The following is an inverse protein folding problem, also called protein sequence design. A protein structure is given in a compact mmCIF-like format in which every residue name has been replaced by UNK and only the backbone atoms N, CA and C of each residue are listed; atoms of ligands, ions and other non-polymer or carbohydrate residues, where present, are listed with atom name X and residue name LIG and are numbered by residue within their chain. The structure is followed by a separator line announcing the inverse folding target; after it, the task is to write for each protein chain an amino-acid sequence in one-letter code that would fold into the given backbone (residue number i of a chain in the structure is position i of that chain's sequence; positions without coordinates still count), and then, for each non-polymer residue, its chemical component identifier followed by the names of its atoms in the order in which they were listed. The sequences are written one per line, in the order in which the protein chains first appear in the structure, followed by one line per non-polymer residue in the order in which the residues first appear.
data_IF_596086654033
#
_entry.id   IF_596086654033
#
_cell.length_a   1.000
_cell.length_b   1.000
_cell.length_c   1.000
_cell.angle_alpha   90.00
_cell.angle_beta   90.00
_cell.angle_gamma   90.00
#
_symmetry.space_group_name_H-M   'P 1'
#
loop_
_entity.id
_entity.type
_entity.pdbx_description
1 polymer ?
#
# COMPACT_ATOMS: atom_id res chain seq x y z
N UNK A 1 -7.11 41.51 -17.77
CA UNK A 1 -6.55 40.35 -18.70
C UNK A 1 -6.16 39.23 -17.72
N UNK A 2 -6.72 37.85 -16.89
CA UNK A 2 -6.42 37.15 -16.06
C UNK A 2 -5.34 36.66 -16.89
N UNK A 3 -3.70 37.04 -16.29
CA UNK A 3 -1.78 35.88 -16.83
C UNK A 3 -2.32 34.56 -15.78
N UNK A 4 -2.19 33.62 -16.70
CA UNK A 4 -2.25 32.22 -16.58
C UNK A 4 -0.71 31.78 -16.87
N UNK A 5 0.05 30.85 -16.02
CA UNK A 5 1.24 29.99 -15.82
C UNK A 5 1.11 28.83 -15.42
N UNK A 6 1.75 28.35 -16.36
CA UNK A 6 2.10 26.63 -15.69
C UNK A 6 2.55 26.35 -14.66
N UNK A 7 1.91 25.43 -14.06
CA UNK A 7 2.51 24.91 -12.82
C UNK A 7 2.38 23.48 -12.73
N UNK A 8 3.13 22.53 -12.01
CA UNK A 8 3.59 20.80 -11.78
C UNK A 8 2.90 21.45 -10.17
N UNK A 9 1.65 20.14 -9.95
CA UNK A 9 1.03 20.00 -8.54
C UNK A 9 1.49 18.41 -8.04
N UNK A 10 2.37 18.30 -6.98
CA UNK A 10 2.46 17.23 -6.34
C UNK A 10 2.04 17.17 -5.00
N UNK A 11 1.32 16.07 -4.81
CA UNK A 11 0.82 15.36 -3.15
C UNK A 11 1.10 13.86 -3.42
N UNK A 12 1.68 14.24 -1.43
CA UNK A 12 2.07 12.91 -1.22
C UNK A 12 0.66 12.24 -0.05
N UNK A 13 0.14 11.24 -0.52
CA UNK A 13 -0.33 10.67 0.63
C UNK A 13 -0.17 8.92 0.95
N UNK A 14 -0.15 8.86 2.12
CA UNK A 14 -0.14 7.05 2.54
C UNK A 14 -1.25 6.49 2.87
N UNK A 15 -1.31 5.65 1.88
CA UNK A 15 -3.00 4.80 2.09
C UNK A 15 -2.64 3.27 2.99
N UNK A 16 -3.78 2.96 3.65
CA UNK A 16 -3.69 2.14 4.98
C UNK A 16 -4.71 0.94 4.00
N UNK A 17 -4.41 -0.36 4.51
CA UNK A 17 -4.80 -1.22 3.86
C UNK A 17 -5.76 -2.07 4.60
N UNK A 18 -6.58 -2.65 5.34
CA UNK A 18 -6.78 -3.56 6.09
C UNK A 18 -8.13 -4.13 5.58
N UNK A 19 -8.09 -5.96 5.73
CA UNK A 19 -9.25 -6.45 5.64
C UNK A 19 -9.54 -7.99 6.84
N UNK A 20 -10.46 -7.21 7.42
CA UNK A 20 -10.92 -8.90 8.36
C UNK A 20 -11.10 -9.81 7.73
N UNK A 21 -10.91 -11.08 7.97
CA UNK A 21 -10.84 -12.30 7.35
C UNK A 21 -11.35 -13.48 8.22
N UNK A 22 -11.66 -14.46 7.96
CA UNK A 22 -11.58 -15.85 8.94
C UNK A 22 -10.63 -16.37 7.88
N UNK A 23 -9.61 -17.40 8.64
CA UNK A 23 -8.46 -17.74 7.86
C UNK A 23 -8.11 -19.36 8.46
N UNK A 24 -7.81 -20.25 7.66
CA UNK A 24 -7.36 -21.18 8.27
C UNK A 24 -6.04 -21.01 9.54
N UNK A 25 -5.87 -22.22 10.50
CA UNK A 25 -4.77 -21.83 11.41
C UNK A 25 -3.66 -22.45 10.91
N UNK A 26 -3.39 -23.14 10.28
CA UNK A 26 -2.26 -23.40 8.88
C UNK A 26 -1.79 -22.20 8.35
N UNK A 27 -2.61 -21.24 7.67
CA UNK A 27 -1.76 -20.32 7.04
C UNK A 27 -1.16 -19.56 8.13
N UNK A 28 -1.97 -19.21 9.17
CA UNK A 28 -1.55 -18.24 10.40
C UNK A 28 0.01 -18.96 10.83
N UNK A 29 -0.36 -20.25 11.30
CA UNK A 29 1.13 -20.98 11.35
C UNK A 29 2.20 -20.58 10.73
N UNK A 30 2.00 -21.14 9.35
CA UNK A 30 2.99 -20.75 7.94
C UNK A 30 3.69 -19.18 7.91
N UNK A 31 2.31 -18.04 8.27
CA UNK A 31 3.16 -16.85 8.20
C UNK A 31 4.02 -16.19 9.54
N UNK A 32 3.68 -16.98 10.41
CA UNK A 32 4.33 -16.66 11.56
C UNK A 32 5.86 -17.32 11.17
N UNK A 33 5.60 -18.13 10.87
CA UNK A 33 6.87 -19.10 10.92
C UNK A 33 7.85 -17.91 9.66
N UNK A 34 7.15 -17.65 8.25
CA UNK A 34 7.88 -16.87 7.26
C UNK A 34 8.58 -15.58 7.84
N UNK A 35 7.95 -14.92 9.41
CA UNK A 35 8.29 -13.73 9.84
C UNK A 35 9.38 -13.71 10.75
N UNK A 36 9.40 -14.56 11.05
CA UNK A 36 10.81 -14.98 12.15
C UNK A 36 11.70 -15.95 11.38
N UNK A 37 11.98 -16.43 9.55
CA UNK A 37 12.46 -17.12 9.30
C UNK A 37 13.37 -15.73 9.11
N UNK A 38 14.93 -16.65 8.33
CA UNK A 38 16.41 -15.98 7.71
C UNK A 38 16.43 -15.64 6.85
N UNK A 39 15.16 -15.99 5.68
CA UNK A 39 15.50 -16.13 4.49
C UNK A 39 15.20 -14.62 3.71
N UNK A 40 15.91 -14.92 2.60
CA UNK A 40 15.76 -13.73 1.54
C UNK A 40 14.36 -12.68 1.70
N UNK A 41 14.43 -11.44 1.85
CA UNK A 41 13.28 -11.01 2.13
C UNK A 41 12.15 -10.77 1.29
N UNK A 42 12.59 -10.93 -0.68
CA UNK A 42 11.85 -10.79 -1.54
C UNK A 42 11.05 -12.33 -1.63
N UNK A 43 11.63 -13.79 -1.05
CA UNK A 43 10.75 -15.07 -1.21
C UNK A 43 9.82 -14.72 -0.52
N UNK A 44 10.03 -14.11 1.27
CA UNK A 44 9.30 -14.29 2.36
C UNK A 44 7.60 -12.94 1.51
N UNK A 45 8.41 -11.77 1.11
CA UNK A 45 7.41 -11.36 0.98
C UNK A 45 6.45 -11.59 -0.66
N UNK A 46 6.71 -12.59 -1.47
CA UNK A 46 5.90 -13.06 -1.98
C UNK A 46 5.26 -14.38 -2.07
N UNK A 47 5.50 -15.15 -0.73
CA UNK A 47 4.90 -15.85 0.28
C UNK A 47 3.56 -15.26 1.18
N UNK A 48 3.93 -14.57 1.99
CA UNK A 48 3.07 -13.05 2.22
C UNK A 48 2.05 -13.04 1.56
N UNK A 49 2.17 -12.72 0.30
CA UNK A 49 1.09 -11.90 -0.70
C UNK A 49 0.39 -12.92 -0.86
N UNK A 50 1.04 -14.20 -1.09
CA UNK A 50 0.09 -15.38 -1.30
C UNK A 50 -1.06 -15.65 -0.54
N UNK A 51 -0.47 -15.43 0.66
CA UNK A 51 -1.15 -15.78 1.80
C UNK A 51 -2.48 -15.02 1.41
N UNK A 52 -2.24 -13.40 1.61
CA UNK A 52 -3.01 -12.98 1.80
C UNK A 52 -3.79 -12.48 0.82
N UNK A 53 -3.18 -13.08 -0.65
CA UNK A 53 -4.40 -12.98 -1.82
C UNK A 53 -5.25 -14.36 -1.99
N UNK A 54 -4.85 -15.21 -1.20
CA UNK A 54 -6.10 -16.17 -0.39
C UNK A 54 -7.06 -15.86 0.10
N UNK A 55 -6.76 -14.93 1.12
CA UNK A 55 -8.20 -14.42 1.88
C UNK A 55 -8.47 -13.38 1.30
N UNK A 56 -8.44 -12.71 -0.09
CA UNK A 56 -9.06 -11.70 -1.10
C UNK A 56 -9.00 -10.04 -0.85
N UNK A 57 -7.35 -10.21 -0.12
CA UNK A 57 -6.84 -8.78 0.38
C UNK A 57 -5.96 -8.54 -0.80
N UNK A 58 -6.46 -7.78 -2.03
CA UNK A 58 -5.51 -7.74 -3.25
C UNK A 58 -4.90 -5.98 -3.00
N UNK A 59 -4.93 -5.19 -2.28
CA UNK A 59 -4.31 -4.24 -1.62
C UNK A 59 -4.84 -3.15 -2.50
N UNK A 60 -6.13 -3.00 -2.82
CA UNK A 60 -6.98 -1.76 -3.27
C UNK A 60 -8.36 -2.23 -3.15
N UNK A 61 -9.13 -0.91 -3.54
CA UNK A 61 -10.50 -0.66 -3.44
C UNK A 61 -11.16 -1.07 -2.04
N UNK A 62 -11.85 -2.19 -1.84
CA UNK A 62 -12.53 -2.43 -0.59
C UNK A 62 -11.53 -2.52 0.74
N UNK A 63 -9.92 -2.88 0.88
CA UNK A 63 -9.08 -3.23 1.43
C UNK A 63 -8.67 -1.91 2.31
N UNK A 64 -9.48 -0.72 0.88
CA UNK A 64 -8.28 0.43 1.88
C UNK A 64 -9.55 0.89 3.00
N UNK A 65 -8.22 0.93 4.20
CA UNK A 65 -9.04 1.38 5.44
C UNK A 65 -9.51 2.85 5.51
N UNK A 66 -8.31 3.78 4.80
CA UNK A 66 -8.75 4.85 4.77
C UNK A 66 -7.57 5.67 4.13
N UNK A 67 -8.00 6.54 2.97
CA UNK A 67 -7.06 7.61 2.59
C UNK A 67 -6.31 8.46 3.45
N UNK A 68 -5.01 8.38 3.80
CA UNK A 68 -4.37 9.03 4.84
C UNK A 68 -4.72 10.99 4.08
N UNK A 69 -5.05 12.03 4.96
CA UNK A 69 -4.80 13.35 3.99
C UNK A 69 -3.68 13.46 3.69
N UNK A 70 -3.66 13.96 2.64
CA UNK A 70 -2.84 14.62 1.69
C UNK A 70 -1.56 15.49 3.09
N UNK A 71 -0.67 14.85 2.90
CA UNK A 71 0.67 15.38 4.07
C UNK A 71 1.00 16.75 3.64
N UNK A 72 1.25 16.60 2.36
CA UNK A 72 1.83 18.01 1.74
C UNK A 72 1.55 18.22 0.26
N UNK A 73 1.40 19.30 0.20
CA UNK A 73 1.12 19.71 -1.39
C UNK A 73 1.87 20.62 -1.71
N UNK A 74 2.96 20.11 -3.44
CA UNK A 74 3.73 21.88 -3.95
C UNK A 74 3.11 22.02 -4.82
N UNK A 75 3.63 23.48 -5.56
CA UNK A 75 3.66 23.88 -6.50
C UNK A 75 5.04 24.37 -7.02
N UNK A 76 5.15 24.02 -8.44
CA UNK A 76 6.76 24.34 -9.01
C UNK A 76 6.15 24.83 -10.35
N UNK A 77 6.63 26.43 -10.59
CA UNK A 77 6.45 26.58 -12.11
C UNK A 77 7.18 26.18 -13.14
N UNK A 78 6.84 25.78 -14.19
CA UNK A 78 7.59 24.97 -15.10
C UNK A 78 8.46 26.28 -16.09
N UNK A 79 9.32 26.16 -15.67
CA UNK A 79 10.27 26.97 -17.02
C UNK A 79 10.05 26.52 -18.30
N UNK A 80 9.70 26.73 -19.20
CA UNK A 80 9.74 26.20 -20.50
C UNK A 80 11.21 25.73 -21.45
#
# INVERSE_FOLDING_TARGET
MCEKVKVVITADSKVYFRKEVEMDKADLDEYENLVNSEQSSKAIENRLTDIAYKYGFSGGGSDILNHCEIKEITFELTRD
#
